data_IF_257341258161
#
_entry.id   IF_257341258161
#
_cell.length_a   1.000
_cell.length_b   1.000
_cell.length_c   1.000
_cell.angle_alpha   90.00
_cell.angle_beta   90.00
_cell.angle_gamma   90.00
#
_symmetry.space_group_name_H-M   'P 1'
#
loop_
_entity.id
_entity.type
_entity.pdbx_description
1 polymer ?
#
# COMPACT_ATOMS: atom_id res chain seq x y z
N UNK A 1 -24.96 -27.96 -4.67
CA UNK A 1 -23.49 -28.13 -4.47
C UNK A 1 -23.04 -26.73 -4.10
N UNK A 2 -22.79 -25.95 -3.13
CA UNK A 2 -22.40 -24.72 -3.29
C UNK A 2 -20.48 -24.65 -3.30
N UNK A 3 -19.87 -24.39 -4.61
CA UNK A 3 -18.94 -24.64 -5.25
C UNK A 3 -18.15 -23.25 -4.47
N UNK A 4 -16.99 -24.50 -3.39
CA UNK A 4 -15.58 -23.48 -3.13
C UNK A 4 -15.20 -22.43 -3.86
N UNK A 5 -15.39 -21.25 -3.77
CA UNK A 5 -15.08 -19.87 -3.93
C UNK A 5 -13.06 -20.35 -3.69
N UNK A 6 -12.91 -20.92 -5.34
CA UNK A 6 -10.95 -20.58 -4.83
C UNK A 6 -10.56 -19.38 -5.03
N UNK A 7 -10.08 -18.88 -3.74
CA UNK A 7 -9.11 -17.69 -2.75
C UNK A 7 -8.17 -17.60 -3.81
N UNK A 8 -7.76 -16.71 -4.83
CA UNK A 8 -6.84 -16.47 -5.86
C UNK A 8 -6.72 -16.70 -7.31
N UNK A 9 -7.67 -17.12 -8.04
CA UNK A 9 -7.82 -17.56 -9.25
C UNK A 9 -8.11 -15.82 -10.19
N UNK A 10 -7.17 -15.67 -11.06
CA UNK A 10 -8.17 -14.28 -11.89
C UNK A 10 -9.31 -14.41 -12.47
N UNK A 11 -10.39 -13.51 -12.66
CA UNK A 11 -11.60 -13.89 -13.44
C UNK A 11 -11.45 -13.58 -14.70
N UNK A 12 -11.94 -14.19 -15.93
CA UNK A 12 -11.71 -14.29 -16.74
C UNK A 12 -13.01 -14.41 -17.55
N UNK A 13 -13.25 -13.86 -18.54
CA UNK A 13 -14.45 -14.26 -19.61
C UNK A 13 -13.65 -14.58 -20.92
N UNK A 14 -14.69 -15.25 -22.23
CA UNK A 14 -13.76 -16.63 -23.03
C UNK A 14 -15.06 -15.57 -24.64
N UNK A 15 -14.43 -14.78 -25.03
CA UNK A 15 -14.91 -14.04 -26.47
C UNK A 15 -14.10 -14.46 -27.79
N UNK A 16 -14.54 -15.44 -28.12
CA UNK A 16 -14.10 -15.88 -30.26
C UNK A 16 -13.33 -16.75 -29.73
N UNK A 17 -13.21 -17.68 -28.83
CA UNK A 17 -12.19 -18.75 -28.71
C UNK A 17 -11.35 -18.20 -27.80
N UNK A 18 -11.18 -17.11 -27.94
CA UNK A 18 -9.81 -16.70 -26.57
C UNK A 18 -9.93 -16.11 -25.20
N UNK A 19 -9.56 -16.73 -24.06
CA UNK A 19 -9.49 -16.16 -22.77
C UNK A 19 -8.93 -14.68 -22.81
N UNK A 20 -9.55 -14.12 -21.75
CA UNK A 20 -9.14 -12.93 -21.54
C UNK A 20 -9.34 -12.70 -19.75
N UNK A 21 -8.62 -12.04 -19.22
CA UNK A 21 -8.38 -11.24 -17.97
C UNK A 21 -8.96 -9.86 -17.64
N UNK A 22 -10.21 -10.29 -16.36
CA UNK A 22 -10.80 -9.26 -16.34
C UNK A 22 -10.48 -7.77 -15.61
N UNK A 23 -9.50 -8.24 -15.26
CA UNK A 23 -8.41 -7.20 -14.98
C UNK A 23 -7.70 -6.30 -15.78
N UNK A 24 -7.37 -7.38 -16.50
CA UNK A 24 -6.76 -6.09 -18.00
C UNK A 24 -7.29 -5.77 -18.75
N UNK A 25 -8.95 -6.05 -19.02
CA UNK A 25 -10.12 -5.68 -19.66
C UNK A 25 -10.13 -3.82 -19.02
N UNK A 26 -10.55 -3.70 -17.83
CA UNK A 26 -11.01 -3.24 -16.97
C UNK A 26 -9.59 -2.23 -16.86
N UNK A 27 -8.14 -2.52 -16.73
CA UNK A 27 -7.49 -1.69 -17.07
C UNK A 27 -6.99 -0.71 -17.93
N UNK A 28 -7.20 -1.59 -19.58
CA UNK A 28 -7.22 -0.85 -20.80
C UNK A 28 -8.32 -0.16 -21.12
N UNK A 29 -8.99 -0.11 -20.83
CA UNK A 29 -10.29 0.56 -21.12
C UNK A 29 -10.64 2.10 -20.24
N UNK A 30 -10.43 1.83 -18.52
CA UNK A 30 -10.66 2.69 -17.75
C UNK A 30 -9.67 3.16 -17.10
N UNK A 31 -8.33 3.22 -17.24
CA UNK A 31 -7.12 3.37 -16.64
C UNK A 31 -6.18 3.76 -17.51
N UNK A 32 -6.30 5.71 -17.82
CA UNK A 32 -4.89 5.58 -18.19
C UNK A 32 -3.63 5.00 -17.89
N UNK A 33 -2.63 4.70 -19.29
CA UNK A 33 -1.60 4.91 -18.47
C UNK A 33 -0.70 5.51 -18.92
N UNK A 34 0.37 6.11 -17.92
CA UNK A 34 1.10 7.22 -18.08
C UNK A 34 2.43 6.91 -18.45
N UNK A 35 2.84 5.50 -18.40
CA UNK A 35 4.17 5.42 -18.89
C UNK A 35 4.26 3.60 -19.51
N UNK A 36 3.50 3.58 -20.95
CA UNK A 36 3.27 2.43 -21.81
C UNK A 36 4.63 1.81 -22.24
N UNK A 37 5.46 2.60 -22.04
CA UNK A 37 6.78 1.95 -22.42
C UNK A 37 7.86 0.56 -21.34
N UNK A 38 7.12 1.33 -19.82
CA UNK A 38 7.76 1.08 -18.60
C UNK A 38 6.83 0.19 -18.06
N UNK A 39 5.34 0.65 -18.16
CA UNK A 39 4.57 0.37 -17.07
C UNK A 39 3.80 -0.45 -18.04
N UNK A 40 4.27 -1.97 -17.63
CA UNK A 40 3.44 -3.00 -19.38
C UNK A 40 2.75 -4.39 -18.35
N UNK A 41 2.68 -3.80 -17.20
CA UNK A 41 1.92 -4.72 -16.13
C UNK A 41 0.76 -4.19 -15.56
N UNK A 42 -0.46 -5.06 -15.22
CA UNK A 42 -1.88 -4.61 -14.72
C UNK A 42 -1.98 -5.28 -12.78
N UNK A 43 -1.38 -4.40 -12.15
CA UNK A 43 -1.01 -5.04 -10.50
C UNK A 43 -2.83 -4.91 -9.50
N UNK A 44 -2.93 -5.39 -8.54
CA UNK A 44 -4.39 -4.98 -7.86
C UNK A 44 -3.51 -5.24 -6.50
N UNK A 45 -4.19 -3.62 -6.45
CA UNK A 45 -3.52 -2.88 -5.01
C UNK A 45 -3.48 -3.88 -3.82
N UNK A 46 -5.10 -3.92 -3.76
CA UNK A 46 -4.69 -4.85 -2.22
C UNK A 46 -4.69 -6.39 -2.47
N UNK A 47 -3.69 -6.81 -3.22
CA UNK A 47 -3.37 -8.11 -3.43
C UNK A 47 -4.22 -9.03 -3.88
N UNK A 48 -6.01 -8.68 -3.63
CA UNK A 48 -6.65 -9.75 -4.54
C UNK A 48 -6.91 -9.83 -5.41
N UNK A 49 -6.70 -10.81 -6.00
CA UNK A 49 -6.48 -11.25 -7.62
C UNK A 49 -8.35 -11.86 -7.81
N UNK A 50 -9.32 -11.53 -7.13
CA UNK A 50 -10.32 -11.77 -8.08
C UNK A 50 -11.20 -10.31 -7.59
N UNK A 51 -10.50 -9.19 -6.97
CA UNK A 51 -11.31 -7.73 -6.83
C UNK A 51 -10.76 -7.10 -8.20
N UNK A 52 -11.21 -6.90 -9.68
CA UNK A 52 -11.01 -6.48 -10.58
C UNK A 52 -11.57 -5.03 -10.44
N UNK A 53 -11.98 -4.56 -9.67
CA UNK A 53 -12.63 -3.41 -9.80
C UNK A 53 -11.55 -1.81 -9.79
N UNK A 54 -12.14 -1.15 -9.64
CA UNK A 54 -11.11 -0.27 -11.34
C UNK A 54 -10.07 0.81 -10.06
N UNK A 55 -11.10 0.73 -8.82
CA UNK A 55 -9.80 1.88 -7.69
C UNK A 55 -8.86 0.86 -7.28
N UNK A 56 -8.73 -0.31 -7.48
CA UNK A 56 -7.85 -1.50 -6.68
C UNK A 56 -7.06 -2.12 -8.10
N UNK A 57 -7.11 -1.54 -9.32
CA UNK A 57 -5.98 -1.49 -10.75
C UNK A 57 -5.30 -0.39 -10.61
N UNK A 58 -4.25 -0.79 -11.07
CA UNK A 58 -2.53 -0.22 -11.33
C UNK A 58 -1.96 -0.21 -12.38
N UNK A 59 -1.55 0.47 -13.26
CA UNK A 59 -0.50 -0.28 -14.18
C UNK A 59 0.69 -0.21 -13.67
N UNK A 60 1.93 -0.47 -13.35
CA UNK A 60 3.11 -0.76 -12.93
C UNK A 60 4.22 -1.41 -13.76
N UNK A 61 5.37 -1.46 -13.66
CA UNK A 61 6.52 -1.83 -14.25
C UNK A 61 6.41 -3.46 -13.68
N UNK A 62 7.50 -4.57 -14.45
CA UNK A 62 7.65 -5.21 -14.37
C UNK A 62 8.78 -5.35 -12.94
N UNK A 63 9.42 -4.58 -12.34
CA UNK A 63 10.30 -4.79 -11.15
C UNK A 63 8.83 -4.31 -9.84
N UNK A 64 8.28 -2.78 -10.10
CA UNK A 64 6.97 -2.50 -9.36
C UNK A 64 6.27 -3.76 -8.98
N UNK A 65 5.62 -4.66 -9.56
CA UNK A 65 4.59 -5.89 -9.43
C UNK A 65 5.99 -7.01 -8.88
N UNK A 66 7.01 -7.13 -8.71
CA UNK A 66 7.87 -7.78 -8.46
C UNK A 66 7.95 -7.80 -7.26
N UNK A 67 8.32 -6.07 -6.37
CA UNK A 67 8.31 -5.65 -5.35
C UNK A 67 7.22 -5.52 -4.77
N UNK A 68 5.76 -5.86 -5.23
CA UNK A 68 4.50 -5.76 -4.61
C UNK A 68 4.49 -7.30 -4.14
N UNK A 69 5.17 -8.20 -4.87
CA UNK A 69 4.91 -9.88 -4.63
C UNK A 69 5.20 -9.73 -3.03
N UNK A 70 4.41 -10.06 -2.43
CA UNK A 70 4.09 -10.25 -1.00
C UNK A 70 5.05 -11.83 -0.72
N UNK A 71 6.24 -11.69 -0.24
CA UNK A 71 6.68 -12.97 0.62
C UNK A 71 5.14 -13.84 1.13
N UNK A 72 5.03 -14.91 1.24
CA UNK A 72 4.50 -15.68 2.06
C UNK A 72 3.25 -15.24 3.39
N UNK A 73 3.65 -14.72 3.45
CA UNK A 73 3.05 -13.77 5.10
C UNK A 73 1.97 -13.50 4.80
N UNK A 74 0.67 -13.73 5.04
CA UNK A 74 -0.67 -13.30 4.51
C UNK A 74 -1.15 -12.12 5.51
N UNK A 75 -0.40 -11.34 4.99
CA UNK A 75 -0.73 -9.84 6.00
C UNK A 75 -2.08 -9.00 5.01
N UNK A 76 -3.16 -9.42 5.39
CA UNK A 76 -4.65 -8.51 5.10
C UNK A 76 -3.53 -6.68 4.84
N UNK A 77 -3.67 -6.46 4.03
CA UNK A 77 -3.26 -5.24 3.68
C UNK A 77 -4.98 -4.34 3.58
N UNK A 78 -4.84 -3.83 4.67
CA UNK A 78 -6.59 -2.50 4.62
C UNK A 78 -6.01 -1.61 3.79
N UNK A 79 -7.01 -0.98 2.98
CA UNK A 79 -7.38 0.56 1.92
C UNK A 79 -8.45 1.04 2.37
N UNK A 80 -8.20 2.39 3.04
CA UNK A 80 -9.27 3.33 2.84
C UNK A 80 -9.09 4.60 1.60
N UNK A 81 -10.30 4.76 1.47
CA UNK A 81 -10.83 5.79 0.28
C UNK A 81 -10.49 7.22 0.56
N UNK A 82 -9.75 7.32 2.31
CA UNK A 82 -10.05 8.92 2.58
C UNK A 82 -9.21 8.67 3.96
N UNK A 83 -8.63 9.66 4.67
CA UNK A 83 -7.91 9.46 5.72
C UNK A 83 -8.32 10.49 6.49
N UNK A 84 -8.15 10.85 7.48
CA UNK A 84 -8.75 12.17 9.12
C UNK A 84 -7.98 13.27 8.71
N UNK A 85 -8.62 14.46 8.27
CA UNK A 85 -7.95 15.78 7.54
C UNK A 85 -7.24 16.09 8.42
N UNK A 86 -7.14 15.96 9.73
CA UNK A 86 -5.69 16.17 10.87
C UNK A 86 -4.57 14.99 10.78
N UNK A 87 -4.62 14.26 9.77
CA UNK A 87 -3.42 13.35 9.72
C UNK A 87 -2.02 14.20 9.08
N UNK A 88 -1.22 13.66 9.82
CA UNK A 88 -0.35 14.57 10.02
C UNK A 88 0.68 13.96 8.54
N UNK A 89 1.10 14.69 7.81
CA UNK A 89 2.20 14.14 6.95
C UNK A 89 3.47 13.54 7.21
N UNK A 90 3.85 13.12 6.87
CA UNK A 90 5.43 12.38 7.52
C UNK A 90 6.40 12.82 6.25
N UNK A 91 7.35 13.47 6.83
CA UNK A 91 8.39 14.41 5.96
C UNK A 91 9.23 13.43 5.86
N UNK A 92 9.69 13.40 7.35
CA UNK A 92 10.95 13.14 7.76
C UNK A 92 11.09 11.69 9.30
N UNK A 93 12.12 11.36 9.52
CA UNK A 93 12.01 10.53 10.67
C UNK A 93 14.07 10.76 11.02
N UNK A 94 14.45 10.77 12.28
CA UNK A 94 15.83 11.07 12.62
C UNK A 94 15.80 9.73 13.43
N UNK A 95 16.56 9.06 13.16
CA UNK A 95 17.50 7.55 13.54
C UNK A 95 18.51 8.40 14.42
N UNK A 96 19.18 7.24 15.05
CA UNK A 96 20.06 7.42 16.66
C UNK A 96 21.32 8.40 15.73
N UNK A 97 21.57 7.90 14.34
CA UNK A 97 22.84 8.43 13.52
C UNK A 97 22.48 9.54 12.32
N UNK A 98 21.68 9.25 11.87
CA UNK A 98 20.93 10.19 10.75
C UNK A 98 19.62 10.72 10.50
N UNK A 99 19.35 11.61 9.33
CA UNK A 99 17.80 12.01 9.75
C UNK A 99 17.78 11.09 7.96
N UNK A 100 16.39 10.58 8.18
CA UNK A 100 15.67 10.13 6.85
C UNK A 100 14.45 10.82 6.11
N UNK A 101 14.69 10.97 4.80
CA UNK A 101 13.79 11.96 4.21
C UNK A 101 12.35 11.27 3.44
N UNK A 102 11.02 11.14 3.22
CA UNK A 102 10.17 10.45 2.99
C UNK A 102 9.72 11.42 1.71
N UNK A 103 9.36 10.79 0.62
CA UNK A 103 8.31 11.23 -0.49
C UNK A 103 7.34 12.26 0.05
N UNK A 104 7.71 13.61 -0.55
CA UNK A 104 6.33 14.27 0.09
C UNK A 104 4.59 13.73 -0.13
N UNK A 105 4.14 14.15 0.63
CA UNK A 105 2.38 13.47 0.61
C UNK A 105 2.20 12.03 0.62
N UNK A 106 3.35 11.43 0.78
CA UNK A 106 3.25 9.42 0.58
C UNK A 106 2.98 8.91 1.97
N UNK A 107 3.46 9.50 2.98
CA UNK A 107 3.24 8.68 4.47
C UNK A 107 2.43 9.69 5.12
N UNK A 108 1.64 9.03 6.42
CA UNK A 108 0.46 10.23 7.36
C UNK A 108 0.50 9.49 8.61
N UNK A 109 0.89 9.94 9.49
CA UNK A 109 0.50 9.37 10.84
C UNK A 109 -1.34 10.40 11.28
N UNK A 110 -1.74 9.47 12.16
CA UNK A 110 -3.15 9.72 12.58
C UNK A 110 -2.74 9.18 14.06
N UNK A 111 -3.45 9.76 15.51
CA UNK A 111 -3.75 9.51 16.36
C UNK A 111 -5.52 8.93 16.65
N UNK A 112 -5.95 7.79 16.50
CA UNK A 112 -7.32 7.64 16.78
C UNK A 112 -7.78 7.78 18.19
N UNK A 113 -8.43 8.71 19.00
CA UNK A 113 -8.80 9.24 19.97
C UNK A 113 -9.46 8.25 20.48
N UNK A 114 -10.66 7.82 19.65
CA UNK A 114 -11.75 7.19 20.18
C UNK A 114 -11.34 5.49 20.15
N UNK A 115 -10.33 5.22 19.67
CA UNK A 115 -9.71 4.04 20.20
C UNK A 115 -8.76 3.62 20.72
N UNK A 116 -7.94 4.82 20.91
CA UNK A 116 -6.94 5.38 21.72
C UNK A 116 -5.39 4.23 21.12
N UNK A 117 -5.34 4.64 19.56
CA UNK A 117 -5.01 3.87 18.65
C UNK A 117 -3.93 4.39 17.36
N UNK A 118 -2.62 4.22 17.42
CA UNK A 118 -1.66 4.88 16.87
C UNK A 118 -2.21 4.55 14.72
N UNK A 119 -2.25 5.24 14.27
CA UNK A 119 -2.81 4.64 12.73
C UNK A 119 -1.42 5.26 11.70
N UNK A 120 -1.05 4.64 10.52
CA UNK A 120 -0.24 5.06 9.68
C UNK A 120 -0.31 4.92 8.39
N UNK A 121 -0.41 5.55 7.27
CA UNK A 121 -1.28 5.28 6.05
C UNK A 121 0.39 5.33 4.95
N UNK A 122 -0.20 4.87 4.15
CA UNK A 122 0.64 4.99 3.20
C UNK A 122 -0.26 6.11 1.36
N UNK A 123 0.00 6.77 0.85
CA UNK A 123 -0.77 7.24 -0.39
C UNK A 123 -0.51 6.34 -1.60
N UNK A 124 -1.31 5.64 -2.03
CA UNK A 124 -1.01 4.76 -3.22
C UNK A 124 -1.30 5.29 -4.74
N UNK A 125 -2.75 6.12 -4.54
CA UNK A 125 -3.26 7.32 -5.19
C UNK A 125 -4.33 8.46 -4.52
N UNK A 126 -4.27 9.39 -5.55
CA UNK A 126 -4.74 10.80 -4.78
C UNK A 126 -6.45 10.23 -3.84
N UNK A 127 -6.94 9.17 -4.19
CA UNK A 127 -8.17 8.65 -3.69
C UNK A 127 -7.79 7.39 -2.78
N UNK A 128 -6.46 6.40 -2.89
CA UNK A 128 -6.41 5.63 -2.06
C UNK A 128 -5.67 5.49 -0.82
N UNK A 129 -5.45 4.99 -0.03
CA UNK A 129 -4.50 4.63 1.32
C UNK A 129 -4.42 3.53 1.86
N UNK A 130 -3.19 3.22 1.96
CA UNK A 130 -3.06 1.82 2.84
C UNK A 130 -3.03 2.24 3.77
N UNK A 131 -3.00 1.08 5.04
CA UNK A 131 -3.22 1.22 6.30
C UNK A 131 -1.62 0.26 6.63
N UNK A 132 -1.28 1.29 7.24
CA UNK A 132 0.22 0.08 7.42
C UNK A 132 0.23 -0.66 8.89
N UNK A 133 0.67 -1.71 8.52
CA UNK A 133 0.96 -2.35 9.78
C UNK A 133 2.21 -1.96 11.29
N UNK A 134 1.47 -1.87 12.20
CA UNK A 134 2.25 -1.82 13.15
C UNK A 134 3.54 -2.79 14.04
N UNK A 135 4.79 -3.00 13.69
CA UNK A 135 5.24 -4.41 14.02
C UNK A 135 5.64 -4.32 15.62
N UNK A 136 5.72 -4.94 16.20
CA UNK A 136 6.48 -4.83 17.45
C UNK A 136 8.34 -6.16 17.58
N UNK A 137 9.03 -5.13 18.01
CA UNK A 137 10.50 -5.71 17.44
C UNK A 137 10.17 -6.69 19.46
N UNK A 138 11.49 -7.48 19.20
CA UNK A 138 11.61 -8.32 20.53
C UNK A 138 12.01 -7.80 22.12
N UNK A 139 12.32 -6.39 21.96
CA UNK A 139 12.37 -5.41 22.92
C UNK A 139 10.91 -5.34 23.39
N UNK A 140 10.16 -5.05 22.84
CA UNK A 140 8.35 -4.76 22.71
C UNK A 140 8.17 -3.09 22.38
N UNK A 141 9.37 -2.83 21.53
CA UNK A 141 9.07 -1.53 21.11
C UNK A 141 8.43 -1.47 19.41
N UNK A 142 7.40 -1.03 19.17
CA UNK A 142 6.47 -0.63 18.77
C UNK A 142 7.08 0.66 17.21
N UNK A 143 6.80 -0.20 16.05
CA UNK A 143 7.64 0.07 14.33
C UNK A 143 6.66 0.43 13.28
N UNK A 144 6.46 1.03 12.53
CA UNK A 144 6.44 0.87 11.24
C UNK A 144 7.36 0.91 10.43
N UNK A 145 7.65 0.30 8.91
CA UNK A 145 8.32 0.48 7.98
C UNK A 145 8.01 0.74 6.62
N UNK A 146 8.73 2.24 6.57
CA UNK A 146 8.77 2.76 5.90
C UNK A 146 10.06 3.18 4.78
N UNK A 147 9.54 3.76 3.46
CA UNK A 147 10.66 3.60 2.45
C UNK A 147 11.16 4.96 2.19
N UNK A 148 12.41 5.53 2.41
CA UNK A 148 13.08 7.13 2.28
C UNK A 148 13.30 7.38 0.75
N UNK A 149 13.19 8.53 0.54
CA UNK A 149 13.51 9.21 -0.54
C UNK A 149 14.34 8.07 -1.43
N UNK A 150 15.80 7.45 -0.81
CA UNK A 150 16.40 6.93 -1.51
C UNK A 150 16.35 5.03 -2.03
N UNK A 151 14.43 4.90 -1.69
CA UNK A 151 14.10 3.66 -1.43
C UNK A 151 14.91 2.82 -0.41
N UNK A 152 15.24 3.34 0.63
CA UNK A 152 16.01 2.09 1.81
C UNK A 152 14.42 1.82 2.96
N UNK A 153 14.56 0.39 3.46
CA UNK A 153 13.76 0.47 4.32
C UNK A 153 14.02 1.25 5.85
N UNK A 154 12.76 1.99 6.15
CA UNK A 154 13.23 2.70 7.71
C UNK A 154 12.86 2.25 8.64
N UNK A 155 12.70 1.73 9.95
CA UNK A 155 12.04 1.40 10.70
C UNK A 155 12.12 2.55 12.12
N UNK A 156 10.52 3.15 11.33
CA UNK A 156 10.06 3.87 12.21
C UNK A 156 9.38 4.15 13.73
N UNK A 157 9.96 4.31 14.84
CA UNK A 157 9.83 3.63 15.98
C UNK A 157 8.67 4.66 16.42
N UNK A 158 7.48 4.42 16.94
CA UNK A 158 6.42 5.27 17.20
C UNK A 158 7.03 6.21 18.26
N UNK A 159 7.01 5.72 19.58
CA UNK A 159 7.64 6.96 20.74
C UNK A 159 8.45 7.73 20.12
N UNK A 160 9.79 7.36 19.19
CA UNK A 160 10.61 8.07 18.98
C UNK A 160 10.08 9.42 18.11
N UNK A 161 9.12 8.98 17.38
CA UNK A 161 8.17 9.46 15.91
C UNK A 161 7.54 10.69 17.13
N UNK A 162 7.11 10.56 18.10
CA UNK A 162 6.24 11.09 18.56
C UNK A 162 7.05 12.12 19.53
N UNK A 163 7.84 11.75 19.85
CA UNK A 163 8.90 12.90 20.41
C UNK A 163 9.81 13.98 19.61
N UNK A 164 9.83 13.19 18.53
CA UNK A 164 10.06 14.37 17.62
C UNK A 164 9.70 15.10 16.82
N UNK A 165 7.75 15.20 17.02
CA UNK A 165 7.24 16.13 16.29
C UNK A 165 6.29 16.56 17.63
N UNK A 166 6.73 16.79 18.70
CA UNK A 166 6.26 16.91 20.05
C UNK A 166 4.49 16.77 20.17
N UNK A 167 4.25 15.56 19.90
CA UNK A 167 2.98 14.64 20.63
C UNK A 167 2.94 13.89 21.52
N UNK A 168 4.05 13.85 22.25
CA UNK A 168 4.16 13.05 23.74
C UNK A 168 5.23 14.02 24.60
#
# INVERSE_FOLDING_TARGET
AEGEYRQNVYPCVSLNNKKYYKHILVAKHFITNDDPEHKTQVDHINHDRSDYHLSNLRWVSPTENQQNKSSHLSIKYEFVDDIPDEAMIIDFYETKTERREFEENKYYYYFDESNNEDKFYAKITDNIYKILHINTNKSGNEFVSLRDVENKTVGVYINRFKHQHDLI
#
